data_IF_132637755993
#
_entry.id   IF_132637755993
#
_cell.length_a   1.000
_cell.length_b   1.000
_cell.length_c   1.000
_cell.angle_alpha   90.00
_cell.angle_beta   90.00
_cell.angle_gamma   90.00
#
_symmetry.space_group_name_H-M   'P 1'
#
loop_
_entity.id
_entity.type
_entity.pdbx_description
1 polymer ?
#
# COMPACT_ATOMS: atom_id res chain seq x y z
N UNK A 1 -56.74 5.35 -5.06
CA UNK A 1 -55.20 5.73 -6.08
C UNK A 1 -54.19 6.09 -6.28
N UNK A 2 -54.54 7.54 -5.51
CA UNK A 2 -53.49 8.38 -5.77
C UNK A 2 -52.60 8.30 -4.37
N UNK A 3 -52.99 8.06 -3.27
CA UNK A 3 -52.50 8.09 -1.64
C UNK A 3 -51.73 7.16 -1.91
N UNK A 4 -52.46 5.39 -2.27
CA UNK A 4 -51.19 4.26 -2.15
C UNK A 4 -50.33 4.78 -3.20
N UNK A 5 -49.99 5.58 -4.12
CA UNK A 5 -48.91 5.93 -5.02
C UNK A 5 -47.80 6.38 -4.35
N UNK A 6 -48.18 7.75 -3.56
CA UNK A 6 -47.22 7.96 -2.98
C UNK A 6 -46.90 7.63 -1.43
N UNK A 7 -47.32 6.58 -0.91
CA UNK A 7 -46.87 5.58 0.22
C UNK A 7 -45.71 4.51 -0.37
N UNK A 8 -46.10 4.26 -1.68
CA UNK A 8 -45.09 3.52 -2.33
C UNK A 8 -43.91 3.82 -2.64
N UNK A 9 -44.02 5.44 -3.08
CA UNK A 9 -43.13 5.78 -3.88
C UNK A 9 -41.59 6.49 -2.44
N UNK A 10 -42.29 6.77 -1.20
CA UNK A 10 -42.20 6.95 0.02
C UNK A 10 -41.14 5.61 0.61
N UNK A 11 -41.57 4.50 0.56
CA UNK A 11 -41.10 2.96 0.83
C UNK A 11 -40.01 3.04 0.18
N UNK A 12 -40.31 3.05 -1.68
CA UNK A 12 -39.11 3.04 -2.13
C UNK A 12 -37.99 3.64 -1.84
N UNK A 13 -38.09 4.77 -1.64
CA UNK A 13 -37.05 5.92 -1.56
C UNK A 13 -36.34 5.36 -0.18
N UNK A 14 -37.19 5.31 0.63
CA UNK A 14 -36.58 4.96 2.01
C UNK A 14 -36.02 3.87 2.13
N UNK A 15 -36.06 2.39 1.34
CA UNK A 15 -35.25 1.83 1.23
C UNK A 15 -34.06 1.38 0.19
N UNK A 16 -33.85 2.66 -0.37
CA UNK A 16 -32.51 2.63 -1.63
C UNK A 16 -31.98 3.48 -0.29
N UNK A 17 -32.16 4.65 0.06
CA UNK A 17 -31.71 5.08 1.22
C UNK A 17 -30.81 4.21 2.20
N UNK A 18 -31.64 3.64 2.76
CA UNK A 18 -31.43 2.38 3.67
C UNK A 18 -30.02 1.39 2.95
N UNK A 19 -29.90 0.92 1.78
CA UNK A 19 -29.14 0.31 0.89
C UNK A 19 -28.05 1.09 0.46
N UNK A 20 -28.27 2.26 0.30
CA UNK A 20 -27.34 2.98 -0.06
C UNK A 20 -25.97 3.75 1.40
N UNK A 21 -27.02 3.59 2.23
CA UNK A 21 -26.19 3.91 3.39
C UNK A 21 -25.29 2.36 3.99
N UNK A 22 -25.89 1.15 4.04
CA UNK A 22 -25.10 -0.17 4.27
C UNK A 22 -24.23 -0.63 3.61
N UNK A 23 -24.23 0.04 2.23
CA UNK A 23 -23.38 -0.04 1.27
C UNK A 23 -22.22 0.70 1.49
N UNK A 24 -21.97 1.79 1.86
CA UNK A 24 -21.67 2.89 2.34
C UNK A 24 -20.47 2.15 3.55
N UNK A 25 -21.37 2.11 4.43
CA UNK A 25 -20.49 1.36 5.49
C UNK A 25 -20.30 0.28 5.85
N UNK A 26 -20.35 -1.07 4.85
CA UNK A 26 -20.02 -1.85 4.44
C UNK A 26 -18.34 -1.62 3.68
N UNK A 27 -18.22 -0.59 2.66
CA UNK A 27 -17.26 0.13 1.77
C UNK A 27 -16.11 0.46 2.49
N UNK A 28 -17.00 1.34 3.74
CA UNK A 28 -15.41 2.12 4.71
C UNK A 28 -15.30 0.92 5.65
N UNK A 29 -16.02 -0.36 5.94
CA UNK A 29 -15.80 -1.58 6.83
C UNK A 29 -14.70 -2.20 5.44
N UNK A 30 -14.78 -1.89 4.32
CA UNK A 30 -13.85 -2.68 3.89
C UNK A 30 -12.58 -2.31 3.64
N UNK A 31 -12.11 -1.14 3.32
CA UNK A 31 -11.28 -0.18 3.14
C UNK A 31 -10.27 -0.15 4.58
N UNK A 32 -9.08 -1.45 4.01
CA UNK A 32 -7.92 -1.36 5.01
C UNK A 32 -7.51 -0.44 6.12
N UNK A 33 -7.37 -0.29 7.03
CA UNK A 33 -6.94 0.61 8.11
C UNK A 33 -5.75 0.52 8.08
N UNK A 34 -4.28 1.05 6.97
CA UNK A 34 -3.42 1.60 7.32
C UNK A 34 -2.62 1.92 8.11
N UNK A 35 -1.62 1.80 8.58
CA UNK A 35 -0.40 2.75 9.59
C UNK A 35 -0.92 2.55 10.89
N UNK A 36 -1.20 0.99 10.98
CA UNK A 36 -1.57 1.07 12.47
C UNK A 36 -0.17 0.49 13.58
N UNK A 37 0.09 0.17 14.72
CA UNK A 37 1.37 0.22 15.31
C UNK A 37 1.98 -1.19 14.86
N UNK A 38 1.01 -2.26 14.89
CA UNK A 38 1.37 -3.56 14.16
C UNK A 38 1.99 -3.48 12.83
N UNK A 39 1.51 -2.49 11.76
CA UNK A 39 2.27 -2.19 10.79
C UNK A 39 3.45 -2.07 10.71
N UNK A 40 3.52 -0.73 11.65
CA UNK A 40 4.93 -0.49 11.91
C UNK A 40 5.99 -1.15 12.33
N UNK A 41 5.24 -2.17 13.68
CA UNK A 41 6.16 -3.12 13.86
C UNK A 41 6.90 -4.26 13.23
N UNK A 42 5.73 -4.96 12.08
CA UNK A 42 6.04 -6.01 10.93
C UNK A 42 7.20 -5.06 9.79
N UNK A 43 7.10 -3.95 9.72
CA UNK A 43 7.92 -3.25 8.59
C UNK A 43 9.69 -3.52 9.23
N UNK A 44 9.53 -2.88 10.39
CA UNK A 44 10.90 -3.04 11.53
C UNK A 44 11.16 -4.44 11.65
N UNK A 45 10.73 -5.46 12.07
CA UNK A 45 11.19 -6.59 12.08
C UNK A 45 11.26 -6.87 10.65
N UNK A 46 10.60 -6.52 9.70
CA UNK A 46 11.81 -7.43 8.21
C UNK A 46 12.53 -6.96 7.97
N UNK A 47 12.88 -4.97 8.27
CA UNK A 47 14.49 -4.91 8.55
C UNK A 47 15.40 -5.59 9.18
N UNK A 48 14.97 -5.76 10.23
CA UNK A 48 15.85 -6.44 11.24
C UNK A 48 16.95 -7.76 10.49
N UNK A 49 15.55 -8.63 10.14
CA UNK A 49 15.76 -9.98 9.63
C UNK A 49 16.35 -9.64 8.42
N UNK A 50 16.35 -9.04 7.18
CA UNK A 50 16.98 -9.12 6.36
C UNK A 50 18.31 -8.33 6.75
N UNK A 51 18.67 -7.35 7.52
CA UNK A 51 19.87 -6.90 7.81
C UNK A 51 21.01 -8.65 8.45
N UNK A 52 20.19 -9.17 9.00
CA UNK A 52 20.85 -9.82 9.83
C UNK A 52 21.27 -11.08 8.77
N UNK A 53 20.42 -11.45 8.35
CA UNK A 53 21.01 -12.28 7.22
C UNK A 53 21.51 -11.76 5.41
N UNK A 54 21.51 -10.14 5.25
CA UNK A 54 22.03 -9.98 4.34
C UNK A 54 23.41 -10.46 3.75
N UNK A 55 24.16 -11.01 4.55
CA UNK A 55 25.71 -11.35 4.31
C UNK A 55 26.05 -12.85 4.44
N UNK A 56 24.96 -13.45 4.47
CA UNK A 56 24.75 -14.98 5.26
C UNK A 56 23.71 -15.80 4.22
N UNK A 57 22.73 -15.47 3.73
CA UNK A 57 22.54 -16.05 2.58
C UNK A 57 22.92 -16.26 0.93
N UNK A 58 23.52 -17.62 0.77
CA UNK A 58 23.56 -17.78 -0.68
C UNK A 58 22.35 -17.90 -1.47
N UNK A 59 21.82 -16.37 -1.70
CA UNK A 59 21.37 -16.25 -2.97
C UNK A 59 21.76 -16.34 -3.98
N UNK A 60 21.52 -17.10 -5.22
CA UNK A 60 21.77 -16.13 -6.99
C UNK A 60 21.20 -15.18 -6.99
N UNK A 61 22.95 -14.49 -6.74
CA UNK A 61 22.34 -12.81 -7.11
C UNK A 61 21.65 -12.10 -7.13
N UNK A 62 21.12 -11.96 -5.40
CA UNK A 62 20.45 -11.18 -4.95
C UNK A 62 20.49 -9.57 -5.21
N UNK A 63 21.82 -9.16 -5.69
CA UNK A 63 22.02 -7.87 -5.66
C UNK A 63 21.38 -7.46 -7.29
N UNK A 64 21.53 -8.69 -8.29
CA UNK A 64 21.15 -8.38 -9.71
C UNK A 64 19.64 -7.57 -9.70
N UNK A 65 18.70 -8.18 -8.62
CA UNK A 65 17.29 -7.61 -8.91
C UNK A 65 17.83 -6.26 -8.39
N UNK A 66 18.25 -5.64 -7.11
CA UNK A 66 18.51 -4.48 -7.06
C UNK A 66 19.11 -3.22 -7.65
N UNK A 67 20.41 -3.88 -8.43
CA UNK A 67 20.91 -3.23 -9.62
C UNK A 67 20.12 -2.88 -10.76
N UNK A 68 18.86 -4.14 -11.23
CA UNK A 68 17.94 -4.01 -12.19
C UNK A 68 17.33 -2.50 -11.95
N UNK A 69 16.75 -2.49 -10.96
CA UNK A 69 16.03 -1.64 -10.69
C UNK A 69 16.35 -0.68 -10.16
N UNK A 70 17.42 -0.30 -9.64
CA UNK A 70 18.21 1.34 -9.44
C UNK A 70 18.20 2.01 -11.00
N UNK A 71 18.62 0.73 -11.92
CA UNK A 71 19.10 1.30 -13.35
C UNK A 71 17.78 1.79 -14.08
N UNK A 72 16.42 1.32 -13.75
CA UNK A 72 15.12 1.45 -14.13
C UNK A 72 14.60 2.70 -13.72
N UNK A 73 14.99 2.84 -12.18
CA UNK A 73 14.43 3.53 -11.69
C UNK A 73 15.42 5.13 -12.18
N UNK A 74 17.07 4.97 -12.18
CA UNK A 74 17.74 6.15 -12.87
C UNK A 74 17.12 6.80 -13.92
N UNK A 75 16.83 5.64 -14.85
CA UNK A 75 16.22 5.71 -16.28
C UNK A 75 15.31 6.49 -16.57
N UNK A 76 14.03 6.51 -15.57
CA UNK A 76 13.15 7.09 -15.28
C UNK A 76 12.84 8.71 -14.18
N UNK A 77 13.68 8.50 -13.47
CA UNK A 77 13.85 9.92 -12.65
C UNK A 77 15.07 10.53 -13.02
N UNK A 78 16.37 10.21 -13.56
CA UNK A 78 17.48 11.35 -13.65
C UNK A 78 17.96 10.90 -12.84
N UNK A 79 19.21 11.72 -12.26
CA UNK A 79 20.12 12.15 -11.49
C UNK A 79 19.48 12.73 -9.78
N UNK A 80 18.02 12.61 -10.10
CA UNK A 80 17.30 12.90 -8.78
C UNK A 80 17.12 11.40 -8.00
N UNK A 81 17.89 10.26 -8.62
CA UNK A 81 17.37 8.93 -8.02
C UNK A 81 18.63 8.91 -6.87
N UNK A 82 18.60 8.34 -6.20
CA UNK A 82 19.55 7.91 -5.18
C UNK A 82 18.80 6.14 -5.02
N UNK A 83 20.49 5.22 -5.10
CA UNK A 83 20.40 4.04 -5.59
C UNK A 83 20.02 3.20 -3.82
N UNK A 84 19.35 2.60 -3.89
CA UNK A 84 18.91 1.80 -2.67
C UNK A 84 19.79 0.38 -2.69
N UNK A 85 19.64 -0.10 -1.50
CA UNK A 85 20.49 -1.78 -1.12
C UNK A 85 19.01 -2.37 -1.01
N UNK A 86 19.49 -3.70 -0.86
CA UNK A 86 18.75 -4.86 -0.92
C UNK A 86 17.37 -4.52 0.11
N UNK A 87 18.20 -4.36 1.49
CA UNK A 87 17.48 -4.15 2.78
C UNK A 87 16.48 -2.80 2.75
N UNK A 88 17.25 -1.90 2.08
CA UNK A 88 16.72 -0.54 1.74
C UNK A 88 15.37 -0.80 0.94
N UNK A 89 15.36 -1.00 -0.09
CA UNK A 89 14.38 -1.46 -0.86
C UNK A 89 13.33 -2.65 -0.80
N UNK A 90 13.65 -3.24 0.46
CA UNK A 90 12.23 -4.19 1.09
C UNK A 90 11.67 -3.34 2.13
N UNK A 91 12.26 -2.52 2.96
CA UNK A 91 12.07 -1.30 3.37
C UNK A 91 10.81 -0.64 3.28
N UNK A 92 11.29 -0.10 2.07
CA UNK A 92 10.45 1.23 1.66
C UNK A 92 9.18 0.46 0.47
N UNK A 93 9.03 -1.10 -0.22
CA UNK A 93 8.18 -1.82 -0.11
C UNK A 93 7.28 -1.75 0.60
N UNK A 94 7.83 -2.50 1.64
CA UNK A 94 6.71 -2.64 3.10
C UNK A 94 6.21 -1.19 3.70
N UNK A 95 6.69 -0.57 3.73
CA UNK A 95 6.43 1.41 4.34
C UNK A 95 5.42 1.61 3.35
N UNK A 96 5.71 1.48 1.92
CA UNK A 96 4.61 1.90 1.33
C UNK A 96 3.57 1.01 0.58
N UNK A 97 3.60 -0.28 1.17
CA UNK A 97 2.08 -1.09 0.75
C UNK A 97 1.03 -1.34 2.12
N UNK A 98 2.50 -1.30 3.43
CA UNK A 98 1.84 -1.72 4.70
C UNK A 98 1.17 -0.59 5.22
N UNK A 99 2.38 0.03 5.57
CA UNK A 99 2.24 1.22 6.68
C UNK A 99 1.40 2.42 5.70
N UNK A 100 1.41 2.59 4.69
CA UNK A 100 0.31 3.71 3.60
C UNK A 100 -0.72 3.26 2.43
N UNK A 101 -0.44 1.82 2.60
CA UNK A 101 -1.49 1.31 1.45
C UNK A 101 -1.29 2.15 -0.05
N UNK A 102 -0.56 2.30 -0.30
CA UNK A 102 0.09 2.72 -1.54
C UNK A 102 0.76 1.97 -2.78
N UNK A 103 0.93 2.17 -3.93
CA UNK A 103 1.59 1.51 -5.00
C UNK A 103 2.86 1.72 -5.21
N UNK A 104 3.36 0.62 -4.91
CA UNK A 104 5.19 1.01 -5.21
C UNK A 104 5.79 1.27 -6.51
N UNK A 105 6.36 3.11 -6.46
CA UNK A 105 6.94 3.57 -7.42
C UNK A 105 8.62 3.73 -7.30
N UNK A 106 8.96 4.55 -8.09
CA UNK A 106 10.46 5.14 -7.83
C UNK A 106 10.03 6.39 -6.93
N UNK A 107 9.13 7.02 -7.52
CA UNK A 107 8.88 8.63 -6.63
C UNK A 107 8.81 7.93 -5.16
N UNK A 108 7.70 7.22 -4.88
CA UNK A 108 7.70 6.67 -3.70
C UNK A 108 9.10 6.38 -2.72
N UNK A 109 9.37 5.40 -3.28
CA UNK A 109 10.75 4.83 -2.65
C UNK A 109 12.22 5.80 -2.53
N UNK A 110 12.03 6.83 -3.76
CA UNK A 110 12.89 7.63 -3.33
C UNK A 110 12.11 8.35 -2.42
N UNK A 111 11.13 8.77 -1.81
CA UNK A 111 10.75 9.61 -0.62
C UNK A 111 10.93 9.07 0.63
N UNK A 112 11.17 7.88 0.41
CA UNK A 112 11.54 6.49 1.67
C UNK A 112 12.92 6.52 1.87
N UNK A 113 13.60 6.58 0.84
CA UNK A 113 15.50 6.81 0.88
C UNK A 113 15.80 8.13 0.35
N UNK A 114 16.01 8.98 1.98
CA UNK A 114 16.32 10.10 1.63
C UNK A 114 17.88 10.48 2.03
#
# INVERSE_FOLDING_TARGET
AHLSRCILKRIFKMKTQFLVLSFLVLFLLTTEACNTDQDRAICANTLSRCLETEGSRPTPNPEETVIAFNTQCRARIGSAWRDVTRCGLLRAICEITIVRCQKVSCRSVLALNP
#
